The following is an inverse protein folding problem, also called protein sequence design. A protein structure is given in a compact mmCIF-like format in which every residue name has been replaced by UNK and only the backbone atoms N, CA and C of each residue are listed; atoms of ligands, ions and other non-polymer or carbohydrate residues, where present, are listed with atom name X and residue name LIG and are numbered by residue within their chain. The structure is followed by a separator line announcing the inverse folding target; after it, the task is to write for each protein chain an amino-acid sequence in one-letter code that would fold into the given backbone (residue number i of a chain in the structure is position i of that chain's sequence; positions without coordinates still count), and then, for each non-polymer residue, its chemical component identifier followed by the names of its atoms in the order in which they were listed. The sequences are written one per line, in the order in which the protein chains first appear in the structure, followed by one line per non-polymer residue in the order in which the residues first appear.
data_IF_736896904419
#
_entry.id   IF_736896904419
#
_cell.length_a   1.000
_cell.length_b   1.000
_cell.length_c   1.000
_cell.angle_alpha   90.00
_cell.angle_beta   90.00
_cell.angle_gamma   90.00
#
_symmetry.space_group_name_H-M   'P 1'
#
loop_
_entity.id
_entity.type
_entity.pdbx_description
1 polymer ?
#
# COMPACT_ATOMS: atom_id res chain seq x y z
N UNK A 1 14.89 -3.28 6.90
CA UNK A 1 14.14 -2.20 7.78
C UNK A 1 12.67 -2.76 7.49
N UNK A 2 12.17 -2.37 8.89
CA UNK A 2 10.44 -2.79 8.44
C UNK A 2 10.14 -1.04 8.04
N UNK A 3 9.12 -0.81 6.76
CA UNK A 3 8.34 0.03 6.64
C UNK A 3 7.52 0.11 6.26
N UNK A 4 6.22 0.85 6.53
CA UNK A 4 4.97 0.94 6.49
C UNK A 4 4.69 1.80 5.37
N UNK A 5 3.78 1.05 4.34
CA UNK A 5 2.98 1.40 3.67
C UNK A 5 1.91 2.11 3.90
N UNK A 6 1.68 2.96 3.43
CA UNK A 6 0.22 3.75 3.70
C UNK A 6 -0.44 3.67 2.25
N UNK A 7 -1.01 3.29 1.87
CA UNK A 7 -2.43 3.49 1.06
C UNK A 7 -3.71 4.05 1.62
N UNK A 8 -4.21 5.44 0.93
CA UNK A 8 -5.03 6.25 1.45
C UNK A 8 -5.85 6.29 -0.19
N UNK A 9 -6.99 5.84 0.35
CA UNK A 9 -8.15 6.01 -0.97
C UNK A 9 -9.52 6.15 -0.03
N UNK A 10 -10.16 6.79 -0.88
CA UNK A 10 -11.66 6.79 -0.26
C UNK A 10 -12.80 6.10 -0.87
N UNK A 11 -12.01 4.73 -1.69
CA UNK A 11 -13.21 3.76 -2.43
C UNK A 11 -12.28 2.38 -1.42
N UNK A 12 -13.20 2.29 -0.52
CA UNK A 12 -12.49 0.65 0.21
C UNK A 12 -12.07 -0.67 -0.35
N UNK A 13 -12.84 -0.99 -1.12
CA UNK A 13 -12.92 -1.72 -2.62
C UNK A 13 -11.65 -2.16 -2.62
N UNK A 14 -10.91 -1.04 -2.83
CA UNK A 14 -9.86 -0.69 -4.02
C UNK A 14 -8.47 -1.58 -2.84
N UNK A 15 -8.78 -1.15 -1.67
CA UNK A 15 -7.93 -1.46 -0.18
C UNK A 15 -7.92 -3.19 -0.01
N UNK A 16 -9.29 -3.68 -0.56
CA UNK A 16 -9.91 -5.42 -0.58
C UNK A 16 -9.13 -5.97 -1.70
N UNK A 17 -9.33 -5.24 -3.17
CA UNK A 17 -8.23 -5.68 -4.22
C UNK A 17 -6.78 -5.82 -3.69
N UNK A 18 -6.20 -4.81 -3.46
CA UNK A 18 -5.11 -4.81 -3.27
C UNK A 18 -4.20 -5.98 -2.47
N UNK A 19 -4.81 -6.52 -1.19
CA UNK A 19 -4.69 -7.44 -0.29
C UNK A 19 -4.47 -8.81 -0.79
N UNK A 20 -5.72 -8.74 -1.65
CA UNK A 20 -6.12 -10.20 -2.06
C UNK A 20 -4.89 -10.23 -3.18
N UNK A 21 -4.36 -9.39 -3.67
CA UNK A 21 -3.94 -9.68 -5.23
C UNK A 21 -2.27 -9.84 -4.56
N UNK A 22 -2.15 -9.00 -3.78
CA UNK A 22 -0.21 -9.38 -3.43
C UNK A 22 -0.68 -10.54 -2.34
N UNK A 23 -1.66 -11.28 -1.86
CA UNK A 23 -1.47 -12.69 -1.12
C UNK A 23 -1.70 -13.89 -2.14
N UNK A 24 -2.34 -13.13 -3.60
CA UNK A 24 -2.37 -14.16 -4.20
C UNK A 24 -1.06 -14.70 -5.03
N UNK A 25 0.11 -13.12 -4.99
CA UNK A 25 1.50 -13.59 -5.52
C UNK A 25 2.20 -13.58 -4.41
N UNK A 26 2.26 -14.27 -2.65
CA UNK A 26 2.78 -14.67 -2.22
C UNK A 26 3.12 -13.83 -1.21
N UNK A 27 2.94 -12.49 -1.33
CA UNK A 27 3.67 -11.12 -0.91
C UNK A 27 3.54 -11.39 0.43
N UNK A 28 4.41 -11.44 1.64
CA UNK A 28 5.06 -11.64 2.81
C UNK A 28 4.57 -10.25 3.72
N UNK A 29 3.77 -9.76 4.11
CA UNK A 29 3.26 -9.08 5.11
C UNK A 29 3.78 -9.45 6.52
N UNK A 30 4.20 -7.96 6.68
CA UNK A 30 4.90 -8.61 8.77
C UNK A 30 3.24 -7.94 9.63
N UNK A 31 2.85 -6.50 8.98
CA UNK A 31 1.37 -6.39 9.66
C UNK A 31 0.86 -6.10 9.12
N UNK A 32 -0.33 -6.19 8.66
CA UNK A 32 -1.68 -5.12 8.21
C UNK A 32 -2.70 -4.44 9.13
N UNK A 33 -2.84 -3.06 8.41
CA UNK A 33 -3.98 -2.67 9.62
C UNK A 33 -4.82 -1.98 9.00
N UNK A 34 -6.18 -2.01 8.96
CA UNK A 34 -7.02 -1.07 8.25
C UNK A 34 -7.75 0.12 9.06
N UNK A 35 -7.74 1.59 8.27
CA UNK A 35 -8.64 2.92 9.28
C UNK A 35 -9.34 3.04 8.56
N UNK A 36 -10.41 3.95 8.88
CA UNK A 36 -10.92 5.00 8.44
C UNK A 36 -11.27 5.67 9.44
N UNK A 37 -10.77 7.30 8.33
CA UNK A 37 -10.67 8.52 8.90
C UNK A 37 -11.48 9.12 9.41
N UNK A 38 -12.17 9.42 10.58
CA UNK A 38 -13.44 9.67 10.94
C UNK A 38 -14.01 10.90 11.04
N UNK A 39 -13.34 11.86 9.70
CA UNK A 39 -13.51 13.54 8.95
C UNK A 39 -14.16 13.25 7.59
N UNK A 40 -13.53 12.58 6.45
CA UNK A 40 -13.43 12.37 5.47
C UNK A 40 -13.98 10.95 5.36
N UNK A 41 -14.50 10.76 3.99
CA UNK A 41 -14.90 9.10 3.26
C UNK A 41 -13.77 8.63 3.15
N UNK A 42 -12.29 8.72 3.64
CA UNK A 42 -11.51 7.94 3.61
C UNK A 42 -10.66 6.88 4.24
N UNK A 43 -10.06 6.15 3.51
CA UNK A 43 -9.92 4.59 4.19
C UNK A 43 -8.20 4.95 4.10
N UNK A 44 -7.43 3.91 5.00
CA UNK A 44 -6.18 4.09 5.12
C UNK A 44 -5.91 2.57 5.52
N UNK A 45 -5.59 1.80 3.98
CA UNK A 45 -4.52 0.58 4.45
C UNK A 45 -3.72 0.53 4.69
N UNK A 46 -2.61 0.20 6.00
CA UNK A 46 -1.86 0.08 6.17
C UNK A 46 -0.73 -1.61 6.31
N UNK A 47 0.34 -1.44 5.77
CA UNK A 47 0.97 -2.69 5.35
C UNK A 47 2.65 -2.64 5.61
N UNK A 48 3.35 -3.58 6.29
CA UNK A 48 4.40 -3.65 6.69
C UNK A 48 5.33 -4.44 6.07
N UNK A 49 6.79 -4.53 5.48
CA UNK A 49 7.60 -4.96 4.58
C UNK A 49 8.68 -4.77 5.20
N UNK A 50 9.64 -5.87 5.18
CA UNK A 50 11.19 -5.32 5.50
C UNK A 50 11.59 -5.28 3.96
N UNK A 51 12.38 -4.36 4.07
CA UNK A 51 13.39 -3.59 2.97
C UNK A 51 14.70 -3.56 3.53
N UNK A 52 15.75 -3.72 2.17
CA UNK A 52 17.43 -2.92 2.79
C UNK A 52 17.34 -1.69 1.72
N UNK A 53 16.38 -1.33 1.20
CA UNK A 53 16.51 0.07 0.33
C UNK A 53 15.96 1.09 1.63
N UNK A 54 17.00 2.09 1.13
CA UNK A 54 17.56 3.04 2.23
C UNK A 54 16.54 4.80 1.57
N UNK A 55 16.57 4.74 0.55
CA UNK A 55 16.04 5.50 0.31
C UNK A 55 14.46 5.96 0.00
N UNK A 56 13.78 6.66 0.36
CA UNK A 56 12.34 6.38 0.85
C UNK A 56 11.60 6.76 -0.49
N UNK A 57 12.24 7.53 -1.62
CA UNK A 57 11.97 7.95 -2.74
C UNK A 57 11.98 6.53 -3.52
N UNK A 58 12.82 6.11 -3.81
CA UNK A 58 13.36 5.07 -4.36
C UNK A 58 12.36 3.52 -4.16
N UNK A 59 12.36 3.51 -2.50
CA UNK A 59 11.30 2.85 -2.43
C UNK A 59 10.17 2.82 -2.90
N UNK A 60 9.41 4.14 -2.76
CA UNK A 60 7.98 4.72 -3.41
C UNK A 60 7.75 4.62 -4.32
N UNK A 61 8.80 4.59 -5.39
CA UNK A 61 8.43 4.47 -6.97
C UNK A 61 8.43 3.27 -6.94
N UNK A 62 9.33 2.16 -6.28
CA UNK A 62 9.36 0.49 -6.34
C UNK A 62 8.40 -0.09 -6.19
N UNK A 63 7.58 0.49 -5.01
CA UNK A 63 6.30 0.24 -4.18
C UNK A 63 5.27 0.69 -5.77
N UNK A 64 5.12 1.68 -6.16
CA UNK A 64 4.23 1.75 -6.94
C UNK A 64 4.45 1.23 -8.64
N UNK A 65 5.56 0.76 -8.98
CA UNK A 65 5.77 -0.33 -9.98
C UNK A 65 5.39 -1.49 -9.94
N UNK A 66 5.84 -1.71 -8.42
CA UNK A 66 4.84 -3.65 -8.11
C UNK A 66 3.79 -3.07 -8.07
N UNK A 67 2.70 -2.40 -7.36
CA UNK A 67 1.54 -2.30 -7.34
C UNK A 67 0.64 -2.11 -8.68
N UNK A 68 1.74 -0.95 -9.87
CA UNK A 68 1.10 -0.95 -10.82
C UNK A 68 1.04 -2.52 -11.63
N UNK A 69 1.95 -3.31 -11.33
CA UNK A 69 2.31 -4.70 -12.09
C UNK A 69 1.09 -5.61 -11.87
N UNK A 70 0.68 -5.28 -10.73
CA UNK A 70 -0.42 -6.41 -9.90
C UNK A 70 -1.26 -6.02 -10.10
N UNK A 71 -1.90 -4.93 -10.02
CA UNK A 71 -3.20 -3.70 -10.01
C UNK A 71 -2.97 -2.83 -11.56
N UNK A 72 -3.04 -3.05 -12.99
CA UNK A 72 -3.14 -1.80 -13.75
C UNK A 72 -4.11 -0.85 -13.20
N UNK A 73 -3.77 0.21 -13.33
CA UNK A 73 -4.78 1.40 -13.29
C UNK A 73 -5.20 1.48 -11.63
N UNK A 74 -4.29 1.33 -10.71
CA UNK A 74 -4.85 1.33 -9.27
C UNK A 74 -4.63 2.87 -9.13
N UNK A 75 -3.67 3.66 -9.49
CA UNK A 75 -3.46 5.30 -8.83
C UNK A 75 -4.12 6.45 -9.44
N UNK A 76 -4.80 6.22 -10.06
CA UNK A 76 -6.02 7.33 -10.30
C UNK A 76 -6.72 7.84 -9.10
N UNK A 77 -6.83 7.28 -8.52
CA UNK A 77 -7.67 7.53 -7.39
C UNK A 77 -6.70 6.86 -5.72
N UNK A 78 -5.53 7.00 -5.62
CA UNK A 78 -4.95 6.24 -4.63
C UNK A 78 -3.58 7.25 -4.02
N UNK A 79 -3.64 7.59 -2.90
CA UNK A 79 -2.12 8.35 -2.76
C UNK A 79 -1.52 6.76 -1.89
N UNK A 80 -0.16 7.55 -2.09
CA UNK A 80 0.81 5.84 -1.68
C UNK A 80 1.69 6.97 -0.46
N UNK A 81 2.11 6.14 0.40
CA UNK A 81 3.05 7.16 1.70
C UNK A 81 3.93 6.17 2.21
N UNK A 82 5.23 6.04 2.32
CA UNK A 82 6.07 5.21 3.07
C UNK A 82 7.10 6.06 3.92
N UNK A 83 7.09 5.10 5.27
CA UNK A 83 7.80 5.34 6.25
C UNK A 83 8.31 4.40 6.88
N UNK A 84 9.20 4.77 7.61
CA UNK A 84 10.20 3.88 8.46
C UNK A 84 9.74 3.38 10.00
#
# INVERSE_FOLDING_TARGET
MNTDIHIISNQPEKHLEIISKLEEIGYLFLDKEYKKVSNEDQYILIFSRKTSERNLDTLKENIQGELNNIIPNLYSDIEIKVSY
#
